data_IF_846071607049
#
_entry.id   IF_846071607049
#
_cell.length_a   1.000
_cell.length_b   1.000
_cell.length_c   1.000
_cell.angle_alpha   90.00
_cell.angle_beta   90.00
_cell.angle_gamma   90.00
#
_symmetry.space_group_name_H-M   'P 1'
#
loop_
_entity.id
_entity.type
_entity.pdbx_description
1 polymer ?
#
# COMPACT_ATOMS: atom_id res chain seq x y z
N UNK A 1 16.71 -1.37 11.79
CA UNK A 1 17.04 0.15 11.52
C UNK A 1 17.93 0.24 10.30
N UNK A 2 17.26 0.74 9.43
CA UNK A 2 17.81 0.62 7.85
C UNK A 2 18.39 2.18 7.30
N UNK A 3 19.65 2.39 6.75
CA UNK A 3 20.22 3.68 7.52
C UNK A 3 20.76 3.46 5.41
N UNK A 4 19.86 4.81 5.60
CA UNK A 4 19.22 5.54 4.33
C UNK A 4 19.94 6.37 4.38
N UNK A 5 20.67 7.39 5.21
CA UNK A 5 20.71 8.87 5.41
C UNK A 5 22.15 9.25 6.11
N UNK A 6 23.33 7.90 6.49
CA UNK A 6 24.51 8.10 6.57
C UNK A 6 25.28 8.48 5.59
N UNK A 7 26.73 9.48 6.27
CA UNK A 7 27.57 9.64 5.43
C UNK A 7 28.56 8.24 5.00
N UNK A 8 28.89 8.02 3.44
CA UNK A 8 29.19 6.44 2.84
C UNK A 8 28.07 5.60 2.90
N UNK A 9 27.03 5.76 3.00
CA UNK A 9 25.94 4.92 2.45
C UNK A 9 25.76 5.44 0.43
N UNK A 10 26.02 6.27 0.04
CA UNK A 10 26.30 7.24 -1.29
C UNK A 10 27.13 6.31 -2.47
N UNK A 11 28.48 5.63 -1.27
CA UNK A 11 28.82 4.67 -2.10
C UNK A 11 28.49 3.15 -2.07
N UNK A 12 27.28 3.13 -1.57
CA UNK A 12 27.11 1.38 -1.32
C UNK A 12 26.58 1.13 -3.35
N UNK A 13 26.84 -0.33 -3.41
CA UNK A 13 26.43 -0.72 -4.94
C UNK A 13 24.80 -1.02 -5.10
N UNK A 14 24.28 -1.09 -3.78
CA UNK A 14 23.02 -1.56 -4.00
C UNK A 14 22.94 -3.11 -4.15
N UNK A 15 21.66 -3.62 -4.22
CA UNK A 15 21.81 -5.40 -4.71
C UNK A 15 22.75 -5.94 -3.22
N UNK A 16 21.92 -6.21 -1.98
CA UNK A 16 22.28 -6.64 -1.05
C UNK A 16 23.62 -5.38 -0.40
N UNK A 17 24.43 -5.23 -0.96
CA UNK A 17 25.09 -4.17 -0.30
C UNK A 17 24.78 -3.04 0.39
N UNK A 18 24.92 -3.00 2.06
CA UNK A 18 24.26 -2.53 2.84
C UNK A 18 25.36 -1.81 3.96
N UNK A 19 25.21 -0.96 5.00
CA UNK A 19 26.10 -0.45 6.13
C UNK A 19 24.73 -1.47 7.46
N UNK A 20 25.41 -2.01 7.78
CA UNK A 20 25.37 -2.01 9.42
C UNK A 20 25.70 -1.66 10.78
N UNK A 21 24.74 -1.18 11.65
CA UNK A 21 25.46 -0.73 12.86
C UNK A 21 24.64 -1.48 14.14
N UNK A 22 25.14 -2.54 14.25
CA UNK A 22 24.78 -3.46 15.71
C UNK A 22 25.35 -2.31 16.62
N UNK A 23 24.59 -3.01 17.79
CA UNK A 23 24.40 -1.86 19.06
C UNK A 23 26.29 -2.00 19.78
N UNK A 24 26.59 -1.39 20.17
CA UNK A 24 28.01 -1.12 20.80
C UNK A 24 29.66 -0.80 20.19
N UNK A 25 28.77 -0.64 18.81
CA UNK A 25 29.96 -0.39 17.40
C UNK A 25 30.24 1.10 18.09
N UNK A 26 31.23 1.76 17.17
CA UNK A 26 31.74 3.31 17.22
C UNK A 26 31.18 3.76 15.56
N UNK A 27 31.41 2.64 14.36
CA UNK A 27 30.70 3.08 13.36
C UNK A 27 30.13 1.92 12.77
N UNK A 28 29.74 1.98 11.59
CA UNK A 28 28.64 1.21 10.77
C UNK A 28 29.16 -0.33 10.03
N UNK A 29 29.22 -1.15 9.78
CA UNK A 29 30.07 -2.18 9.09
C UNK A 29 28.87 -2.33 8.01
N UNK A 30 30.22 -2.26 6.82
CA UNK A 30 29.60 -2.57 5.68
C UNK A 30 29.65 -4.13 4.92
N UNK A 31 28.26 -4.62 5.12
CA UNK A 31 27.84 -5.71 4.79
C UNK A 31 27.35 -6.28 3.16
N UNK A 32 27.57 -7.64 2.81
CA UNK A 32 26.89 -7.71 1.65
C UNK A 32 26.18 -8.71 1.68
N UNK A 33 24.53 -9.05 1.78
CA UNK A 33 24.30 -9.80 1.30
C UNK A 33 23.69 -10.20 -0.20
N UNK A 34 22.98 -11.71 0.00
CA UNK A 34 22.93 -12.06 -1.25
C UNK A 34 21.06 -10.89 -1.17
N UNK A 35 21.15 -10.84 -2.98
CA UNK A 35 20.21 -9.79 -3.44
C UNK A 35 19.16 -10.80 -4.08
N UNK A 36 18.07 -11.22 -4.00
CA UNK A 36 17.25 -12.15 -4.48
C UNK A 36 16.09 -10.77 -5.19
N UNK A 37 16.28 -11.05 -6.57
CA UNK A 37 14.93 -10.15 -7.14
C UNK A 37 13.60 -10.66 -6.97
N UNK A 38 12.67 -9.75 -7.16
CA UNK A 38 10.76 -10.02 -7.02
C UNK A 38 10.91 -11.06 -7.56
N UNK A 39 11.31 -11.31 -8.77
CA UNK A 39 11.57 -12.35 -10.33
C UNK A 39 11.69 -13.45 -9.59
N UNK A 40 12.83 -13.20 -8.73
CA UNK A 40 13.79 -14.93 -8.69
C UNK A 40 12.88 -15.16 -7.25
N UNK A 41 11.92 -14.96 -6.41
CA UNK A 41 11.56 -15.51 -5.22
C UNK A 41 10.18 -15.52 -6.13
N UNK A 42 9.23 -14.82 -6.74
CA UNK A 42 8.35 -15.46 -7.60
C UNK A 42 8.42 -17.07 -8.33
N UNK A 43 9.71 -16.57 -9.03
CA UNK A 43 9.60 -17.86 -9.79
C UNK A 43 10.18 -19.45 -9.19
N UNK A 44 10.61 -19.32 -7.61
CA UNK A 44 10.83 -20.46 -6.89
C UNK A 44 9.74 -20.62 -5.90
N UNK A 45 9.02 -20.11 -5.68
CA UNK A 45 7.47 -20.49 -4.78
C UNK A 45 6.79 -20.75 -6.36
N UNK A 46 6.41 -20.26 -7.33
CA UNK A 46 6.05 -21.30 -7.95
C UNK A 46 6.29 -22.60 -8.47
N UNK A 47 7.91 -22.70 -8.58
CA UNK A 47 8.45 -24.35 -8.66
C UNK A 47 7.58 -24.58 -7.72
N UNK A 48 7.91 -24.73 -6.51
CA UNK A 48 7.38 -25.22 -5.22
C UNK A 48 6.09 -25.61 -5.36
N UNK A 49 5.27 -24.57 -5.87
CA UNK A 49 3.69 -24.57 -5.73
C UNK A 49 3.23 -25.68 -6.53
N UNK A 50 3.88 -25.86 -8.11
CA UNK A 50 3.77 -26.83 -8.93
C UNK A 50 4.24 -28.64 -8.40
N UNK A 51 5.19 -28.42 -7.60
CA UNK A 51 5.68 -29.57 -7.24
C UNK A 51 4.74 -30.44 -5.96
N UNK A 52 4.34 -29.80 -5.18
CA UNK A 52 2.75 -30.14 -4.29
C UNK A 52 1.69 -30.69 -4.69
N UNK A 53 1.74 -31.71 -4.50
CA UNK A 53 0.24 -32.64 -4.75
C UNK A 53 -0.95 -31.71 -3.91
N UNK A 54 -0.95 -31.52 -2.74
CA UNK A 54 -1.52 -30.83 -1.66
C UNK A 54 -1.28 -29.46 -0.98
N UNK A 55 -1.32 -28.58 -1.01
CA UNK A 55 -0.60 -27.50 -0.60
C UNK A 55 -1.94 -27.24 0.27
N UNK A 56 -1.50 -27.09 1.63
CA UNK A 56 -1.93 -27.40 2.94
C UNK A 56 -1.57 -25.89 3.57
N UNK A 57 -2.18 -24.61 3.32
CA UNK A 57 -1.98 -23.86 3.99
C UNK A 57 -2.25 -23.56 5.97
N UNK A 58 -1.52 -23.15 6.00
CA UNK A 58 -1.55 -22.60 7.95
C UNK A 58 -2.87 -21.63 7.61
N UNK A 59 -3.96 -22.05 8.27
CA UNK A 59 -4.46 -20.78 8.73
C UNK A 59 -4.12 -19.67 9.76
N UNK A 60 -3.35 -19.69 10.54
CA UNK A 60 -3.02 -18.78 11.16
C UNK A 60 -2.30 -17.92 10.22
N UNK A 61 -1.69 -18.25 9.23
CA UNK A 61 -0.61 -17.54 8.64
C UNK A 61 -1.70 -16.73 7.73
N UNK A 62 -2.52 -17.49 7.05
CA UNK A 62 -3.65 -16.50 6.35
C UNK A 62 -4.28 -15.85 6.96
N UNK A 63 -5.02 -16.18 8.24
CA UNK A 63 -5.44 -14.60 9.27
C UNK A 63 -4.41 -13.95 9.15
N UNK A 64 -3.40 -13.90 9.44
CA UNK A 64 -2.25 -12.89 9.71
C UNK A 64 -2.20 -11.63 8.23
N UNK A 65 -2.35 -12.47 7.64
CA UNK A 65 -2.26 -12.30 5.89
C UNK A 65 -3.19 -11.04 5.73
N UNK A 66 -4.28 -11.78 6.38
CA UNK A 66 -5.70 -10.89 5.92
C UNK A 66 -5.78 -9.74 7.20
N UNK A 67 -5.60 -10.16 8.25
CA UNK A 67 -5.47 -8.98 9.35
C UNK A 67 -4.40 -8.27 9.38
N UNK A 68 -3.30 -8.32 8.38
CA UNK A 68 -2.06 -7.74 8.19
C UNK A 68 -2.24 -6.65 6.90
N UNK A 69 -3.39 -7.21 5.91
CA UNK A 69 -3.34 -6.85 4.84
C UNK A 69 -5.32 -5.64 5.43
N UNK A 70 -6.15 -6.10 6.36
CA UNK A 70 -7.12 -4.96 7.32
C UNK A 70 -6.35 -3.85 7.89
N UNK A 71 -5.08 -4.13 8.59
CA UNK A 71 -4.30 -3.39 9.11
C UNK A 71 -4.00 -2.22 8.40
N UNK A 72 -3.31 -2.50 6.90
CA UNK A 72 -3.17 -1.34 6.07
C UNK A 72 -4.31 -0.80 5.71
N UNK A 73 -5.74 -1.63 5.64
CA UNK A 73 -6.97 -1.17 4.93
C UNK A 73 -7.89 -0.16 6.06
N UNK A 74 -7.37 -0.72 7.33
CA UNK A 74 -8.37 -0.27 8.48
C UNK A 74 -7.51 0.15 9.92
N UNK A 75 -7.30 0.96 10.14
CA UNK A 75 -7.28 1.66 11.43
C UNK A 75 -8.68 1.68 11.72
N UNK A 76 -8.68 1.82 13.40
CA UNK A 76 -10.21 1.67 13.75
C UNK A 76 -10.99 3.15 13.25
N UNK A 77 -10.47 3.96 12.06
CA UNK A 77 -11.36 5.17 12.33
C UNK A 77 -11.95 4.85 10.49
N UNK A 78 -12.14 4.01 10.17
CA UNK A 78 -11.93 4.63 8.79
C UNK A 78 -13.71 4.44 8.78
N UNK A 79 -14.58 5.50 7.89
CA UNK A 79 -16.01 5.85 8.07
C UNK A 79 -17.04 4.18 7.21
N UNK A 80 -17.77 3.61 8.08
CA UNK A 80 -18.65 2.54 7.39
C UNK A 80 -19.00 2.68 6.04
N UNK A 81 -19.26 3.68 6.01
CA UNK A 81 -19.42 3.96 4.31
C UNK A 81 -18.44 4.10 3.34
N UNK A 82 -17.29 3.82 3.82
CA UNK A 82 -16.15 4.46 2.89
C UNK A 82 -16.00 3.73 1.29
N UNK A 83 -16.15 2.20 1.60
CA UNK A 83 -16.51 1.42 0.46
C UNK A 83 -17.69 1.32 -0.28
N UNK A 84 -18.82 2.25 0.46
CA UNK A 84 -19.95 2.79 -0.89
C UNK A 84 -19.67 3.87 -1.37
N UNK A 85 -18.98 4.49 -0.68
CA UNK A 85 -18.16 5.65 -1.24
C UNK A 85 -17.56 5.46 -2.89
N UNK A 86 -16.54 4.96 -2.21
CA UNK A 86 -15.28 4.34 -3.92
C UNK A 86 -16.19 4.01 -4.85
N UNK A 87 -17.17 2.99 -4.70
CA UNK A 87 -18.12 2.69 -6.05
C UNK A 87 -19.03 4.16 -6.67
N UNK A 88 -19.78 4.76 -5.98
CA UNK A 88 -19.87 5.99 -6.01
C UNK A 88 -18.91 6.82 -6.98
N UNK A 89 -17.95 6.78 -6.23
CA UNK A 89 -16.81 8.17 -7.27
C UNK A 89 -16.22 7.45 -8.79
N UNK A 90 -15.81 6.03 -8.05
CA UNK A 90 -16.06 5.04 -9.43
C UNK A 90 -16.67 5.06 -10.60
N UNK A 91 -18.12 4.90 -10.46
CA UNK A 91 -19.39 4.87 -11.25
C UNK A 91 -19.09 6.43 -12.13
N UNK A 92 -18.75 7.51 -10.77
CA UNK A 92 -19.28 8.88 -11.54
C UNK A 92 -18.16 9.36 -12.21
N UNK A 93 -16.47 9.27 -12.21
CA UNK A 93 -15.05 9.14 -12.62
C UNK A 93 -14.76 10.73 -11.97
N UNK A 94 -15.66 10.93 -11.02
CA UNK A 94 -15.31 12.22 -10.48
C UNK A 94 -15.49 12.28 -8.88
N UNK A 95 -14.38 12.60 -7.84
CA UNK A 95 -14.87 13.01 -6.32
C UNK A 95 -15.20 14.61 -5.74
N UNK A 96 -16.42 14.50 -5.11
CA UNK A 96 -16.53 15.98 -4.27
C UNK A 96 -17.91 15.84 -3.37
N UNK A 97 -16.95 16.31 -2.21
CA UNK A 97 -17.88 16.25 -0.91
C UNK A 97 -19.38 16.09 -1.17
N UNK A 98 -19.77 17.42 -2.08
CA UNK A 98 -21.45 17.34 -2.62
C UNK A 98 -21.72 16.73 -3.09
N UNK A 99 -21.13 15.68 -3.92
CA UNK A 99 -21.42 14.36 -4.63
C UNK A 99 -21.60 13.41 -3.69
N UNK A 100 -20.94 12.87 -2.17
CA UNK A 100 -21.26 12.07 -1.70
C UNK A 100 -22.31 12.51 -0.49
N UNK A 101 -22.39 13.62 -0.56
CA UNK A 101 -23.46 14.04 0.60
C UNK A 101 -24.51 13.68 -0.04
N UNK A 102 -25.06 13.96 -0.99
CA UNK A 102 -26.00 13.97 -2.10
C UNK A 102 -26.53 11.80 -1.90
N UNK A 103 -25.21 11.53 -2.70
CA UNK A 103 -25.59 10.21 -2.57
C UNK A 103 -25.81 9.02 -1.54
N UNK A 104 -24.84 9.26 -0.46
CA UNK A 104 -24.86 8.68 1.18
C UNK A 104 -25.88 9.13 1.98
N UNK A 105 -26.83 10.07 1.45
CA UNK A 105 -27.09 11.38 2.38
C UNK A 105 -26.90 11.17 4.08
N UNK A 106 -25.59 11.84 3.93
CA UNK A 106 -24.50 12.41 5.29
C UNK A 106 -24.45 13.56 5.39
N UNK A 107 -23.92 14.09 6.20
CA UNK A 107 -23.34 15.48 6.23
C UNK A 107 -21.95 16.00 5.82
N UNK A 108 -21.75 17.56 5.76
CA UNK A 108 -21.06 17.96 5.37
C UNK A 108 -19.48 17.29 5.72
N UNK A 109 -19.54 17.50 7.10
CA UNK A 109 -18.05 16.51 7.63
C UNK A 109 -17.74 15.19 7.35
N UNK A 110 -18.90 14.91 7.71
CA UNK A 110 -18.06 12.95 7.06
C UNK A 110 -18.36 12.98 5.64
N UNK A 111 -18.97 13.35 4.57
CA UNK A 111 -18.55 13.54 3.39
C UNK A 111 -16.86 13.72 3.17
N UNK A 112 -16.70 15.10 4.28
CA UNK A 112 -15.10 15.41 3.88
C UNK A 112 -14.14 14.04 4.64
N UNK A 113 -14.52 14.09 5.57
CA UNK A 113 -13.18 12.77 5.97
C UNK A 113 -13.31 11.80 5.19
N UNK A 114 -14.81 11.12 5.00
CA UNK A 114 -14.42 10.14 3.55
C UNK A 114 -13.75 11.03 2.15
N UNK A 115 -13.75 12.08 1.90
CA UNK A 115 -13.05 12.37 0.55
C UNK A 115 -11.24 12.08 0.80
N UNK A 116 -11.38 12.75 2.25
CA UNK A 116 -9.44 12.16 2.89
C UNK A 116 -8.71 11.34 3.01
N UNK A 117 -9.72 10.43 2.83
CA UNK A 117 -9.41 9.09 3.28
C UNK A 117 -9.62 8.38 2.02
N UNK A 118 -10.16 8.71 1.28
CA UNK A 118 -9.74 8.31 -0.17
C UNK A 118 -8.31 8.79 -0.55
N UNK A 119 -8.34 9.88 -0.26
CA UNK A 119 -7.14 10.55 -0.74
C UNK A 119 -5.74 10.50 -0.26
N UNK A 120 -5.81 10.16 0.87
CA UNK A 120 -4.95 9.17 1.82
C UNK A 120 -4.12 7.70 1.21
N UNK A 121 -5.27 6.74 0.71
CA UNK A 121 -5.08 5.81 0.12
C UNK A 121 -5.04 5.83 -1.38
N UNK A 122 -5.40 7.04 -1.43
CA UNK A 122 -4.33 6.79 -3.36
C UNK A 122 -5.34 6.79 -4.08
N UNK A 123 -7.15 6.50 -3.90
CA UNK A 123 -7.73 6.40 -4.45
C UNK A 123 -8.51 7.52 -5.36
N UNK A 124 -7.95 8.84 -5.04
CA UNK A 124 -8.28 10.30 -5.71
C UNK A 124 -6.80 11.05 -5.53
N UNK A 125 -7.48 11.65 -6.62
CA UNK A 125 -6.40 12.75 -6.28
C UNK A 125 -6.60 13.91 -5.67
N UNK A 126 -5.01 14.59 -5.21
CA UNK A 126 -4.75 16.07 -4.16
C UNK A 126 -5.97 16.84 -4.81
N UNK A 127 -6.19 17.84 -3.91
CA UNK A 127 -6.74 18.99 -4.19
C UNK A 127 -6.20 20.12 -5.19
N UNK A 128 -6.86 19.73 -6.52
CA UNK A 128 -6.31 20.73 -7.62
C UNK A 128 -7.27 22.34 -7.79
N UNK A 129 -7.07 23.07 -6.54
CA UNK A 129 -8.30 24.17 -7.14
C UNK A 129 -10.14 23.99 -6.98
N UNK A 130 -10.30 24.89 -7.69
CA UNK A 130 -11.86 24.24 -7.91
C UNK A 130 -12.41 24.00 -8.89
N UNK A 131 -11.40 22.76 -9.63
CA UNK A 131 -11.23 21.43 -10.07
C UNK A 131 -12.21 19.74 -9.40
N UNK A 132 -12.87 19.31 -9.74
CA UNK A 132 -13.12 18.03 -9.36
C UNK A 132 -12.07 17.25 -8.93
N UNK A 133 -11.68 16.15 -8.32
CA UNK A 133 -10.58 15.37 -8.07
C UNK A 133 -10.72 14.18 -8.66
N UNK A 134 -9.41 14.15 -9.15
CA UNK A 134 -9.91 12.63 -10.53
C UNK A 134 -9.57 11.66 -9.79
N UNK A 135 -10.08 10.59 -10.39
CA UNK A 135 -10.22 8.97 -9.50
C UNK A 135 -9.37 8.33 -10.49
N UNK A 136 -8.08 7.49 -9.61
CA UNK A 136 -7.81 6.64 -9.71
C UNK A 136 -7.98 5.44 -9.77
N UNK A 137 -8.56 4.90 -11.58
CA UNK A 137 -8.96 3.47 -11.32
C UNK A 137 -9.83 2.98 -12.35
N UNK A 138 -10.12 4.25 -13.22
CA UNK A 138 -11.11 3.83 -14.33
C UNK A 138 -10.19 3.31 -15.41
N UNK A 139 -9.15 2.83 -15.50
CA UNK A 139 -8.33 2.26 -16.37
C UNK A 139 -7.16 2.27 -16.59
N UNK A 140 -6.31 2.46 -15.78
CA UNK A 140 -4.98 2.65 -15.85
C UNK A 140 -3.96 1.33 -14.99
N UNK A 141 -4.64 0.37 -14.66
CA UNK A 141 -4.31 -0.93 -13.98
C UNK A 141 -4.80 -2.09 -14.75
N UNK A 142 -5.17 -2.31 -15.96
CA UNK A 142 -5.86 -3.33 -16.90
C UNK A 142 -4.69 -3.35 -18.22
N UNK A 143 -3.71 -2.68 -18.26
CA UNK A 143 -2.76 -2.74 -18.95
C UNK A 143 -1.76 -3.22 -18.61
N UNK A 144 -1.39 -4.81 -18.03
CA UNK A 144 -0.49 -5.70 -18.34
C UNK A 144 -0.49 -6.98 -19.24
#
# INVERSE_FOLDING_TARGET
>A
RTILDSSGAEKLLGKGDMLYYPVGESKPLRIQGAFVSEEEVETVVEFIRNGLKELEYKKEIMDEIENSVSKSKGGEDCDELIDEAIKIVLEEGQASTSLLQRRLKIGYNRAARIIDEMEAEGIISGRNGSKPRQVFGRDDTMRQ
#
